data_IF_358296997927
#
_entry.id   IF_358296997927
#
_cell.length_a   1.000
_cell.length_b   1.000
_cell.length_c   1.000
_cell.angle_alpha   90.00
_cell.angle_beta   90.00
_cell.angle_gamma   90.00
#
_symmetry.space_group_name_H-M   'P 1'
#
loop_
_entity.id
_entity.type
_entity.pdbx_description
1 polymer ?
#
# COMPACT_ATOMS: atom_id res chain seq x y z
N UNK A 1 12.55 5.91 0.45
CA UNK A 1 12.27 7.01 1.62
C UNK A 1 12.19 6.33 2.88
N UNK A 2 11.73 5.27 2.90
CA UNK A 2 11.28 3.97 4.18
C UNK A 2 12.69 3.84 4.45
N UNK A 3 13.93 3.06 3.96
CA UNK A 3 15.06 2.57 3.49
C UNK A 3 15.93 4.16 4.41
N UNK A 4 15.95 4.75 4.55
CA UNK A 4 17.03 6.03 4.44
C UNK A 4 16.25 7.51 4.92
N UNK A 5 15.09 7.49 5.67
CA UNK A 5 14.49 8.38 6.08
C UNK A 5 14.16 8.09 7.55
N UNK A 6 13.92 6.97 7.75
CA UNK A 6 13.17 6.54 8.81
C UNK A 6 14.40 5.50 9.60
N UNK A 7 14.90 5.46 10.99
CA UNK A 7 15.86 4.58 11.50
C UNK A 7 15.11 4.41 13.09
N UNK A 8 15.42 3.43 13.21
CA UNK A 8 15.05 3.03 15.05
C UNK A 8 16.33 3.84 16.19
N UNK A 9 16.61 4.75 15.96
CA UNK A 9 17.56 5.15 16.47
C UNK A 9 17.31 6.15 17.11
N UNK A 10 17.63 7.05 18.30
CA UNK A 10 17.41 8.56 18.59
C UNK A 10 17.04 9.60 17.86
N UNK A 11 18.12 9.56 16.94
CA UNK A 11 17.72 10.67 15.73
C UNK A 11 16.88 10.26 14.44
N UNK A 12 16.20 8.81 14.63
CA UNK A 12 15.35 8.48 13.90
C UNK A 12 14.49 8.91 12.36
N UNK A 13 13.94 10.07 12.46
CA UNK A 13 13.13 11.04 11.81
C UNK A 13 14.12 12.22 11.15
N UNK A 14 13.73 12.32 9.84
CA UNK A 14 14.58 13.59 8.82
C UNK A 14 13.95 14.82 8.95
N UNK A 15 13.44 14.68 10.00
CA UNK A 15 12.44 16.09 10.12
C UNK A 15 11.64 16.18 11.66
N UNK A 16 10.81 16.80 12.01
CA UNK A 16 10.10 17.05 12.85
C UNK A 16 8.79 15.50 12.84
N UNK A 17 8.51 14.89 13.74
CA UNK A 17 7.57 13.70 14.03
C UNK A 17 6.24 14.40 13.50
N UNK A 18 6.10 15.68 13.69
CA UNK A 18 4.40 16.54 13.80
C UNK A 18 3.27 15.41 14.37
N UNK A 19 3.17 15.21 15.43
CA UNK A 19 2.00 14.67 16.59
C UNK A 19 1.22 13.24 15.40
N UNK A 20 2.27 12.74 15.12
CA UNK A 20 1.54 11.04 14.70
C UNK A 20 1.85 10.94 13.51
N UNK A 21 1.64 12.04 12.19
CA UNK A 21 1.80 12.27 10.84
C UNK A 21 2.81 12.12 10.11
N UNK A 22 4.74 11.98 10.17
CA UNK A 22 5.39 11.57 10.41
C UNK A 22 5.59 10.42 10.28
N UNK A 23 5.14 9.49 11.45
CA UNK A 23 5.06 8.35 12.06
C UNK A 23 3.82 7.26 10.83
N UNK A 24 2.56 8.21 10.94
CA UNK A 24 1.35 7.48 10.44
C UNK A 24 1.67 7.13 9.05
N UNK A 25 2.77 7.81 8.31
CA UNK A 25 2.94 7.97 6.47
C UNK A 25 3.75 6.62 7.18
N UNK A 26 5.00 6.50 7.55
CA UNK A 26 5.60 5.23 7.59
C UNK A 26 4.76 3.94 8.07
N UNK A 27 3.81 4.15 8.71
CA UNK A 27 3.24 2.97 9.14
C UNK A 27 2.10 2.46 7.41
N UNK A 28 1.54 3.19 7.13
CA UNK A 28 0.60 3.40 5.25
C UNK A 28 1.49 2.99 4.51
N UNK A 29 2.58 3.80 4.19
CA UNK A 29 3.76 3.54 3.39
C UNK A 29 3.86 1.73 3.16
N UNK A 30 4.65 1.64 4.62
CA UNK A 30 5.10 -0.05 5.03
C UNK A 30 4.26 -0.97 4.67
N UNK A 31 2.56 -0.46 5.01
CA UNK A 31 1.68 -1.46 4.32
C UNK A 31 1.25 -1.57 2.92
N UNK A 32 1.98 -0.92 2.26
CA UNK A 32 1.61 -0.65 0.65
C UNK A 32 0.54 0.30 -0.05
N UNK A 33 0.28 1.02 0.57
CA UNK A 33 -1.26 2.11 0.16
C UNK A 33 -0.93 3.05 1.12
N UNK A 34 -1.51 4.61 0.55
CA UNK A 34 -1.82 5.46 1.41
C UNK A 34 -2.81 6.29 1.07
N UNK A 35 -4.11 7.02 1.99
CA UNK A 35 -4.88 7.78 1.99
C UNK A 35 -4.86 9.11 1.52
N UNK A 36 -4.14 9.12 0.07
CA UNK A 36 -3.89 10.84 -0.87
C UNK A 36 -4.72 11.76 -0.87
N UNK A 37 -5.68 11.26 -0.92
CA UNK A 37 -6.86 12.20 -0.69
C UNK A 37 -8.48 12.05 0.50
N UNK A 38 -8.21 12.10 1.31
CA UNK A 38 -8.93 12.34 2.71
C UNK A 38 -10.41 13.07 2.20
N UNK A 39 -11.31 11.59 2.34
CA UNK A 39 -12.61 11.97 2.12
C UNK A 39 -13.28 11.30 0.90
N UNK A 40 -12.40 11.08 -0.05
CA UNK A 40 -12.38 9.51 -1.00
C UNK A 40 -12.65 8.16 -0.37
N UNK A 41 -13.26 7.54 -0.90
CA UNK A 41 -13.21 5.53 -0.42
C UNK A 41 -11.62 5.06 -0.89
N UNK A 42 -10.96 5.80 -1.33
CA UNK A 42 -9.63 5.16 -1.32
C UNK A 42 -7.91 5.29 -1.28
N UNK A 43 -7.66 3.99 -1.02
CA UNK A 43 -6.21 4.04 -0.56
C UNK A 43 -5.23 3.63 -1.70
N UNK A 44 -4.51 4.89 -2.62
CA UNK A 44 -3.20 4.47 -3.06
C UNK A 44 -2.45 3.57 -3.22
N UNK A 45 -2.01 2.81 -3.74
CA UNK A 45 -1.27 1.62 -4.12
C UNK A 45 0.35 2.28 -4.28
N UNK A 46 1.33 1.80 -3.29
CA UNK A 46 3.09 2.14 -3.05
C UNK A 46 3.57 0.81 -3.56
N UNK A 47 4.24 0.11 -2.19
CA UNK A 47 5.10 -0.51 -2.44
C UNK A 47 5.08 -1.52 -0.94
N UNK A 48 4.61 -2.80 -0.83
CA UNK A 48 4.87 -3.00 0.75
C UNK A 48 6.08 -3.12 0.94
N UNK A 49 6.36 -3.18 2.56
CA UNK A 49 7.85 -3.42 2.75
C UNK A 49 8.04 -4.56 3.48
N UNK A 50 6.69 -5.29 4.30
CA UNK A 50 7.06 -7.20 4.96
C UNK A 50 6.74 -7.82 3.66
N UNK A 51 7.40 -9.28 4.11
CA UNK A 51 6.42 -10.45 3.24
C UNK A 51 5.32 -10.65 4.16
N UNK A 52 4.53 -10.04 4.44
CA UNK A 52 3.39 -10.64 5.49
C UNK A 52 3.09 -9.55 6.26
N UNK A 53 1.69 -8.99 6.04
CA UNK A 53 1.38 -8.02 7.17
C UNK A 53 -0.25 -8.60 6.98
N UNK A 54 -1.10 -8.12 8.33
CA UNK A 54 -2.76 -8.51 8.88
C UNK A 54 -2.99 -7.42 9.78
N UNK A 55 -3.50 -7.03 9.20
CA UNK A 55 -4.13 -5.82 10.06
C UNK A 55 -5.62 -6.04 10.83
N UNK A 56 -5.96 -6.45 11.82
CA UNK A 56 -7.61 -6.49 12.53
C UNK A 56 -8.37 -5.57 12.75
N UNK A 57 -9.11 -5.58 11.77
CA UNK A 57 -10.30 -4.62 12.06
C UNK A 57 -11.18 -4.86 13.13
N UNK A 58 -11.65 -3.55 13.31
CA UNK A 58 -12.50 -3.33 14.80
C UNK A 58 -14.14 -4.40 14.91
N UNK A 59 -14.62 -4.63 13.46
CA UNK A 59 -15.57 -5.11 13.25
C UNK A 59 -15.25 -6.58 13.16
N UNK A 60 -13.96 -7.33 13.11
CA UNK A 60 -13.66 -8.90 13.51
C UNK A 60 -12.93 -9.22 12.48
N UNK A 61 -13.00 -8.79 11.15
CA UNK A 61 -12.53 -8.73 10.15
C UNK A 61 -11.29 -8.38 9.76
N UNK A 62 -10.68 -9.34 8.79
CA UNK A 62 -9.26 -9.13 8.78
C UNK A 62 -8.42 -8.85 7.00
N UNK A 63 -7.48 -7.60 6.78
CA UNK A 63 -6.49 -7.65 5.82
C UNK A 63 -5.84 -7.93 6.18
N UNK A 64 -5.38 -9.80 4.70
CA UNK A 64 -3.98 -10.08 4.71
C UNK A 64 -3.40 -9.71 3.82
N UNK A 65 -1.81 -9.34 4.18
CA UNK A 65 -1.11 -8.36 2.80
C UNK A 65 -0.14 -9.61 2.69
N UNK A 66 -0.01 -10.66 0.89
CA UNK A 66 1.00 -11.40 1.35
C UNK A 66 1.81 -11.13 0.22
N UNK A 67 3.07 -10.57 0.50
CA UNK A 67 4.58 -10.37 -0.76
C UNK A 67 5.53 -11.47 -0.41
N UNK A 68 5.24 -12.29 -0.77
CA UNK A 68 6.92 -13.38 -0.69
C UNK A 68 7.60 -13.03 -1.29
N UNK A 69 9.11 -13.13 -0.71
CA UNK A 69 10.24 -12.72 -1.37
C UNK A 69 10.32 -11.45 -1.70
N UNK A 70 9.36 -10.67 -0.56
CA UNK A 70 9.90 -8.72 -0.79
C UNK A 70 10.53 -8.77 0.04
N UNK A 71 12.24 -7.86 -0.53
CA UNK A 71 13.05 -7.58 -0.16
C UNK A 71 13.94 -6.11 -0.93
N UNK A 72 15.35 -6.13 -0.76
CA UNK A 72 15.96 -4.71 -1.27
C UNK A 72 16.07 -4.60 -2.78
N UNK A 73 15.86 -5.76 -3.03
CA UNK A 73 16.19 -6.42 -4.77
C UNK A 73 15.00 -5.80 -5.62
N UNK A 74 13.51 -6.59 -4.82
CA UNK A 74 12.52 -7.08 -5.05
C UNK A 74 11.00 -5.84 -4.63
N UNK A 75 11.19 -4.79 -5.01
CA UNK A 75 10.55 -3.91 -4.56
C UNK A 75 9.41 -3.48 -5.51
N UNK A 76 9.38 -3.68 -6.81
CA UNK A 76 8.16 -3.60 -7.93
C UNK A 76 7.42 -4.55 -7.76
N UNK A 77 5.74 -4.00 -7.78
CA UNK A 77 4.65 -4.82 -7.92
C UNK A 77 4.48 -5.53 -9.16
N UNK A 78 4.89 -6.57 -9.66
CA UNK A 78 4.60 -7.42 -11.11
C UNK A 78 3.39 -7.62 -11.04
N UNK A 79 2.29 -8.04 -10.44
CA UNK A 79 0.72 -8.80 -10.48
C UNK A 79 0.89 -8.57 -8.83
N UNK A 80 -0.88 -8.15 -8.80
CA UNK A 80 -1.49 -8.30 -7.71
C UNK A 80 -3.04 -8.92 -7.85
N UNK A 81 -3.31 -9.54 -6.74
CA UNK A 81 -4.67 -9.83 -6.76
C UNK A 81 -5.54 -9.72 -5.60
N UNK A 82 -6.93 -9.23 -5.42
CA UNK A 82 -7.47 -9.47 -3.77
C UNK A 82 -8.58 -10.14 -4.14
N UNK A 83 -8.60 -10.76 -3.26
CA UNK A 83 -9.64 -11.87 -2.74
C UNK A 83 -9.52 -12.73 -3.89
N UNK A 84 -8.19 -13.36 -4.90
CA UNK A 84 -8.01 -14.06 -5.87
C UNK A 84 -8.21 -14.13 -6.90
N UNK A 85 -8.91 -12.76 -7.31
CA UNK A 85 -9.29 -12.28 -8.93
C UNK A 85 -7.88 -11.12 -9.08
N UNK A 86 -7.41 -10.85 -10.01
CA UNK A 86 -6.57 -10.02 -10.52
C UNK A 86 -6.88 -8.78 -10.57
N UNK A 87 -6.07 -8.23 -10.16
CA UNK A 87 -6.56 -6.62 -9.97
C UNK A 87 -5.14 -5.83 -10.14
N UNK A 88 -5.77 -4.40 -10.81
CA UNK A 88 -4.91 -3.90 -11.79
C UNK A 88 -5.04 -2.55 -11.52
N UNK A 89 -5.80 -2.15 -10.39
CA UNK A 89 -6.07 -0.88 -10.29
C UNK A 89 -4.57 -0.26 -9.40
N UNK A 90 -4.07 1.05 -9.07
CA UNK A 90 -3.61 1.73 -8.19
C UNK A 90 -4.36 2.15 -6.86
N UNK A 91 -5.12 1.91 -6.93
CA UNK A 91 -5.82 1.99 -5.53
C UNK A 91 -6.92 0.81 -4.68
N UNK A 92 -6.79 0.75 -3.34
CA UNK A 92 -7.58 -0.12 -2.59
C UNK A 92 -9.09 0.53 -2.33
N UNK A 93 -10.18 0.36 -2.43
CA UNK A 93 -11.34 0.89 -1.65
C UNK A 93 -11.99 0.48 -0.39
N UNK A 94 -12.38 1.37 0.28
CA UNK A 94 -12.30 1.35 1.96
C UNK A 94 -13.55 0.25 2.09
N UNK A 95 -14.41 0.47 1.00
CA UNK A 95 -15.63 -0.19 1.47
C UNK A 95 -15.05 -2.12 1.03
N UNK A 96 -14.00 -2.36 0.49
CA UNK A 96 -13.76 -3.77 0.21
C UNK A 96 -13.10 -3.71 1.47
N UNK A 97 -11.80 -3.25 1.78
CA UNK A 97 -11.01 -3.82 3.56
C UNK A 97 -11.88 -3.87 4.02
N UNK A 98 -13.04 -2.58 4.72
CA UNK A 98 -13.79 -3.27 5.80
C UNK A 98 -14.26 -4.74 5.58
N UNK A 99 -14.78 -5.21 4.95
CA UNK A 99 -15.73 -6.46 4.66
C UNK A 99 -14.53 -7.65 5.09
N UNK A 100 -12.85 -7.06 5.09
CA UNK A 100 -12.03 -7.85 5.40
C UNK A 100 -11.44 -8.03 3.71
N UNK A 101 -10.01 -8.84 3.63
CA UNK A 101 -9.69 -8.98 1.91
C UNK A 101 -8.56 -9.91 2.26
N UNK A 102 -7.93 -10.41 1.26
CA UNK A 102 -6.86 -10.95 0.80
C UNK A 102 -6.33 -10.31 -0.36
N UNK A 103 -5.05 -9.25 -0.11
CA UNK A 103 -3.99 -9.02 -1.16
C UNK A 103 -2.66 -9.70 -1.53
N UNK A 104 -2.75 -10.83 -2.49
CA UNK A 104 -1.78 -11.04 -3.04
C UNK A 104 -0.98 -10.43 -3.89
N UNK A 105 0.51 -10.50 -3.75
CA UNK A 105 1.38 -9.42 -4.18
C UNK A 105 2.70 -10.23 -5.10
N UNK A 106 2.56 -10.51 -6.22
CA UNK A 106 4.18 -10.66 -6.60
C UNK A 106 4.80 -9.91 -7.06
N UNK A 107 6.03 -9.52 -5.93
CA UNK A 107 6.97 -8.74 -6.53
C UNK A 107 8.06 -9.12 -7.27
N UNK A 108 8.75 -8.33 -7.74
CA UNK A 108 9.49 -8.65 -8.68
C UNK A 108 10.94 -7.11 -8.96
N UNK A 109 12.40 -7.44 -9.31
CA UNK A 109 13.01 -6.90 -9.40
C UNK A 109 13.20 -5.66 -10.81
N UNK A 110 12.55 -6.51 -11.15
CA UNK A 110 11.88 -5.04 -12.53
C UNK A 110 10.68 -4.94 -12.62
N UNK A 111 10.49 -3.83 -13.25
CA UNK A 111 8.92 -2.63 -13.24
C UNK A 111 8.49 -3.69 -14.16
N UNK A 112 7.21 -3.98 -13.73
CA UNK A 112 6.06 -4.34 -15.10
C UNK A 112 5.75 -2.97 -15.93
N UNK A 113 6.03 -2.87 -17.04
CA UNK A 113 5.45 -1.63 -17.76
C UNK A 113 3.71 -1.40 -17.84
N UNK A 114 3.05 -2.74 -18.35
CA UNK A 114 2.06 -2.49 -18.26
C UNK A 114 0.56 -2.98 -17.11
N UNK A 115 1.25 -3.34 -15.89
CA UNK A 115 0.65 -3.22 -14.94
C UNK A 115 0.02 -1.68 -14.42
N UNK A 116 -1.66 -1.38 -14.37
CA UNK A 116 -2.02 0.06 -13.91
C UNK A 116 -1.78 1.14 -14.79
N UNK A 117 -1.70 1.01 -16.18
CA UNK A 117 -0.95 1.87 -16.69
C UNK A 117 -2.80 2.59 -17.91
N UNK A 118 -4.39 1.64 -17.79
CA UNK A 118 -4.82 1.94 -18.33
C UNK A 118 -6.00 3.31 -17.38
N UNK A 119 -7.06 3.65 -18.00
CA UNK A 119 -7.25 5.28 -17.52
C UNK A 119 -8.15 5.07 -16.03
N UNK A 120 -8.94 3.14 -16.33
CA UNK A 120 -9.77 3.21 -15.29
C UNK A 120 -8.47 2.16 -14.04
N UNK A 121 -7.42 2.06 -14.14
CA UNK A 121 -6.27 1.91 -13.15
C UNK A 121 -6.40 2.84 -11.91
N UNK A 122 -6.70 4.54 -12.75
CA UNK A 122 -6.06 5.57 -12.04
C UNK A 122 -7.27 5.78 -10.97
N UNK A 123 -6.63 6.24 -9.71
CA UNK A 123 -7.56 6.49 -8.73
C UNK A 123 -8.43 8.37 -9.11
N UNK A 124 -9.39 8.13 -8.21
CA UNK A 124 -10.39 9.39 -8.18
C UNK A 124 -9.31 11.02 -8.12
N UNK A 125 -10.13 11.63 -9.11
CA UNK A 125 -9.91 12.72 -9.19
C UNK A 125 -11.19 13.80 -9.46
N UNK A 126 -11.32 14.87 -9.05
CA UNK A 126 -12.96 15.96 -8.92
C UNK A 126 -13.09 16.25 -10.76
N UNK A 127 -11.59 15.71 -11.71
CA UNK A 127 -12.04 16.18 -12.67
C UNK A 127 -12.32 14.98 -13.83
N UNK A 128 -12.76 14.26 -12.96
CA UNK A 128 -13.26 12.87 -13.93
C UNK A 128 -15.02 12.38 -13.45
N UNK A 129 -15.29 12.94 -12.00
CA UNK A 129 -16.74 12.63 -10.91
C UNK A 129 -17.75 12.50 -12.12
#
# INVERSE_FOLDING_TARGET
>A
VMDKLYSPNPDGYCGDEDNGQTSAWYVFSSLGFYPVCPGSDEYVIGAPLFEKATIHLENGNKVEINSPNNNHNTRYIDKMKLNGEDYTKNYFRYSDLIKGAKIDITMSEEPNKDRGVNKSDAPYSFTHE
#
